data_IF_399287428018
#
_entry.id   IF_399287428018
#
_cell.length_a   1.000
_cell.length_b   1.000
_cell.length_c   1.000
_cell.angle_alpha   90.00
_cell.angle_beta   90.00
_cell.angle_gamma   90.00
#
_symmetry.space_group_name_H-M   'P 1'
#
loop_
_entity.id
_entity.type
_entity.pdbx_description
1 polymer ?
#
# COMPACT_ATOMS: atom_id res chain seq x y z
N UNK A 1 10.75 -10.22 0.82
CA UNK A 1 10.43 -11.54 0.37
C UNK A 1 12.13 -11.99 0.65
N UNK A 2 12.27 -12.87 1.26
CA UNK A 2 13.51 -13.68 1.80
C UNK A 2 13.49 -14.74 0.32
N UNK A 3 15.50 -14.86 0.27
CA UNK A 3 15.92 -15.74 -0.75
C UNK A 3 15.02 -17.37 -1.16
N UNK A 4 14.58 -17.70 0.11
CA UNK A 4 13.73 -19.17 -0.02
C UNK A 4 12.67 -19.00 -0.95
N UNK A 5 12.14 -17.96 -0.85
CA UNK A 5 9.97 -17.38 -0.76
C UNK A 5 11.00 -17.09 -2.46
N UNK A 6 12.02 -16.53 -2.78
CA UNK A 6 11.91 -16.34 -4.22
C UNK A 6 12.48 -17.44 -4.89
N UNK A 7 13.21 -18.35 -4.80
CA UNK A 7 13.48 -19.83 -5.69
C UNK A 7 12.41 -20.26 -5.52
N UNK A 8 11.38 -20.60 -4.44
CA UNK A 8 10.04 -21.21 -4.65
C UNK A 8 9.39 -20.61 -5.70
N UNK A 9 9.41 -19.07 -5.91
CA UNK A 9 8.45 -18.57 -6.85
C UNK A 9 8.79 -18.75 -8.53
N UNK A 10 10.58 -18.62 -8.53
CA UNK A 10 11.36 -19.55 -9.73
C UNK A 10 10.80 -20.43 -9.79
N UNK A 11 10.91 -21.51 -9.26
CA UNK A 11 10.80 -22.90 -9.19
C UNK A 11 9.36 -23.22 -10.11
N UNK A 12 8.16 -22.53 -9.33
CA UNK A 12 6.58 -22.97 -9.85
C UNK A 12 6.59 -22.10 -10.75
N UNK A 13 6.94 -20.73 -11.51
CA UNK A 13 6.86 -20.66 -12.84
C UNK A 13 7.69 -21.54 -13.88
N UNK A 14 8.83 -21.74 -13.56
CA UNK A 14 9.48 -22.92 -14.32
C UNK A 14 8.52 -24.57 -14.63
N UNK A 15 8.02 -24.54 -13.61
CA UNK A 15 6.97 -25.64 -13.50
C UNK A 15 5.66 -25.54 -14.58
N UNK A 16 5.06 -24.27 -14.14
CA UNK A 16 4.15 -24.02 -14.79
C UNK A 16 3.94 -23.38 -16.10
N UNK A 17 5.29 -22.97 -16.30
CA UNK A 17 4.98 -22.22 -17.73
C UNK A 17 6.87 -21.98 -18.37
N UNK A 18 7.81 -23.10 -18.43
CA UNK A 18 8.82 -23.04 -18.48
C UNK A 18 9.47 -22.25 -19.60
N UNK A 19 8.14 -21.38 -20.51
CA UNK A 19 9.16 -20.85 -21.39
C UNK A 19 8.82 -19.01 -21.15
N UNK A 20 8.26 -18.86 -19.65
CA UNK A 20 8.18 -17.72 -19.19
C UNK A 20 9.32 -16.67 -18.90
N UNK A 21 9.47 -15.55 -19.32
CA UNK A 21 10.75 -14.65 -19.35
C UNK A 21 10.69 -14.25 -17.83
N UNK A 22 11.55 -14.22 -17.06
CA UNK A 22 11.22 -13.57 -15.61
C UNK A 22 12.10 -12.50 -15.34
N UNK A 23 11.63 -11.64 -14.77
CA UNK A 23 12.34 -10.20 -14.25
C UNK A 23 12.21 -9.98 -13.15
N UNK A 24 13.24 -10.34 -12.39
CA UNK A 24 13.40 -9.79 -11.14
C UNK A 24 13.74 -8.28 -10.94
N UNK A 25 12.98 -8.39 -9.83
CA UNK A 25 12.32 -6.32 -9.53
C UNK A 25 12.19 -6.82 -8.05
N UNK A 26 12.43 -5.44 -7.26
CA UNK A 26 12.24 -5.07 -5.80
C UNK A 26 10.97 -3.94 -5.98
N UNK A 27 10.33 -4.06 -5.34
CA UNK A 27 8.88 -2.91 -5.18
C UNK A 27 9.49 -1.83 -3.74
N UNK A 28 10.35 -0.77 -4.65
CA UNK A 28 10.89 -0.14 -3.62
C UNK A 28 9.72 0.53 -2.87
N UNK A 29 9.27 1.22 -1.73
CA UNK A 29 8.50 1.97 -0.84
C UNK A 29 9.17 3.78 -0.66
N UNK A 30 8.59 4.64 -1.02
CA UNK A 30 8.96 6.17 -0.47
C UNK A 30 7.97 6.86 0.03
N UNK A 31 8.13 7.71 0.94
CA UNK A 31 6.85 9.00 1.45
C UNK A 31 7.24 10.09 0.11
N UNK A 32 6.59 10.60 -0.16
CA UNK A 32 6.37 11.83 -0.90
C UNK A 32 7.07 12.58 -0.11
N UNK A 33 7.21 12.93 1.48
CA UNK A 33 7.37 14.11 2.14
C UNK A 33 8.04 13.08 3.43
N UNK A 34 9.12 12.37 3.48
CA UNK A 34 9.65 11.63 4.94
C UNK A 34 9.55 12.66 6.02
N UNK A 35 9.66 13.79 6.32
CA UNK A 35 9.49 14.78 7.15
C UNK A 35 8.53 15.13 7.76
N UNK A 36 7.34 14.10 7.23
CA UNK A 36 5.92 14.37 8.30
C UNK A 36 5.99 13.18 8.82
N UNK A 37 6.88 12.46 8.75
CA UNK A 37 6.59 10.97 10.10
C UNK A 37 7.66 10.90 10.99
N UNK A 38 8.67 11.53 10.75
CA UNK A 38 10.08 11.37 11.35
C UNK A 38 9.56 11.51 13.12
N UNK A 39 9.93 10.94 14.14
CA UNK A 39 9.18 11.37 15.07
C UNK A 39 8.06 11.51 15.92
N UNK A 40 6.90 10.94 14.70
CA UNK A 40 5.75 11.25 14.76
C UNK A 40 4.97 10.02 15.40
N UNK A 41 3.44 10.31 15.98
CA UNK A 41 2.68 9.40 16.09
C UNK A 41 1.70 9.36 14.81
N UNK A 42 1.39 8.59 14.06
CA UNK A 42 0.64 8.26 13.11
C UNK A 42 -0.33 7.31 12.57
N UNK A 43 -1.39 7.77 11.77
CA UNK A 43 -2.44 7.48 11.61
C UNK A 43 -1.90 6.53 10.00
N UNK A 44 -2.10 5.40 10.05
CA UNK A 44 -2.03 4.71 8.73
C UNK A 44 -3.05 4.27 8.02
N UNK A 45 -3.31 4.55 6.59
CA UNK A 45 -4.51 4.71 5.82
C UNK A 45 -3.79 3.91 4.88
N UNK A 46 -4.99 2.44 4.60
CA UNK A 46 -4.39 1.37 3.63
C UNK A 46 -5.54 1.19 2.94
N UNK A 47 -4.73 0.30 1.87
CA UNK A 47 -6.18 -0.22 0.97
C UNK A 47 -6.89 -1.51 1.27
N UNK A 48 -8.10 -1.37 1.74
CA UNK A 48 -9.28 -1.78 2.62
C UNK A 48 -9.33 -3.54 1.54
N UNK A 49 -9.38 -3.49 0.61
CA UNK A 49 -9.55 -5.11 -0.02
C UNK A 49 -8.14 -6.05 0.47
N UNK A 50 -6.98 -5.09 0.50
CA UNK A 50 -5.95 -5.82 0.96
C UNK A 50 -5.97 -6.44 2.53
N UNK A 51 -6.14 -5.99 3.15
CA UNK A 51 -6.26 -6.11 4.48
C UNK A 51 -7.76 -6.75 5.14
N UNK A 52 -8.92 -6.76 4.49
CA UNK A 52 -10.09 -7.78 4.75
C UNK A 52 -9.94 -8.88 3.91
N UNK A 53 -10.01 -8.94 2.52
CA UNK A 53 -9.51 -10.55 1.44
C UNK A 53 -8.26 -10.96 1.88
N UNK A 54 -6.83 -9.96 1.99
CA UNK A 54 -5.70 -10.37 1.51
C UNK A 54 -5.41 -11.37 3.28
N UNK A 55 -6.18 -10.57 4.28
CA UNK A 55 -5.90 -11.12 5.57
C UNK A 55 -4.20 -10.52 5.81
N UNK A 56 -3.57 -9.60 5.18
CA UNK A 56 -2.66 -8.60 5.81
C UNK A 56 -2.72 -8.10 6.91
N UNK A 57 -2.19 -7.49 7.90
CA UNK A 57 -2.67 -7.31 9.10
C UNK A 57 -1.53 -5.52 9.16
N UNK A 58 -0.56 -5.39 7.84
CA UNK A 58 0.44 -4.07 7.38
C UNK A 58 -0.23 -4.18 6.02
N UNK A 59 0.16 -2.66 5.73
CA UNK A 59 0.41 -2.53 4.26
C UNK A 59 1.06 -1.23 4.47
N UNK A 60 1.46 -0.95 3.00
CA UNK A 60 2.51 -0.38 2.45
C UNK A 60 2.96 1.20 3.12
N UNK A 61 1.76 1.75 4.04
CA UNK A 61 1.72 2.60 4.71
C UNK A 61 2.67 2.55 6.27
N UNK A 62 2.34 1.12 6.70
CA UNK A 62 2.81 0.98 8.01
C UNK A 62 4.50 0.45 7.63
N UNK A 63 4.73 0.10 6.63
CA UNK A 63 6.06 -0.71 6.11
C UNK A 63 7.15 1.16 5.72
N UNK A 64 6.37 1.54 5.37
CA UNK A 64 7.03 3.07 4.55
C UNK A 64 7.23 3.80 6.18
N UNK A 65 6.23 4.03 6.93
CA UNK A 65 6.05 5.18 8.08
C UNK A 65 7.33 4.32 8.63
N UNK A 66 7.20 2.86 9.22
CA UNK A 66 8.25 2.17 9.89
C UNK A 66 9.91 2.89 9.15
N UNK A 67 9.67 2.67 7.99
CA UNK A 67 11.30 2.95 7.51
C UNK A 67 11.70 4.18 7.81
N UNK A 68 10.34 5.13 7.78
CA UNK A 68 10.96 6.74 7.65
C UNK A 68 11.05 7.32 9.45
N UNK A 69 10.82 6.39 10.42
CA UNK A 69 11.23 6.78 11.90
C UNK A 69 9.81 7.20 12.28
N UNK A 70 8.66 6.94 12.07
CA UNK A 70 7.44 6.91 12.45
C UNK A 70 7.56 6.45 14.02
N UNK A 71 7.15 6.89 15.22
CA UNK A 71 7.44 6.42 16.67
C UNK A 71 6.13 5.44 17.27
N UNK A 72 4.85 5.67 16.33
CA UNK A 72 3.90 5.02 16.71
C UNK A 72 2.81 5.19 15.74
N UNK A 73 2.06 3.79 15.63
CA UNK A 73 0.73 3.67 15.06
C UNK A 73 -0.19 3.59 15.31
N UNK A 74 -1.39 5.32 15.51
CA UNK A 74 -2.52 5.69 16.13
C UNK A 74 -3.42 4.66 15.61
N UNK A 75 -4.03 3.68 16.75
CA UNK A 75 -5.18 2.95 16.21
C UNK A 75 -6.70 3.99 16.07
N UNK A 76 -7.33 3.48 15.19
CA UNK A 76 -8.18 4.25 14.99
C UNK A 76 -9.87 4.13 15.20
N UNK A 77 -9.36 3.19 16.27
CA UNK A 77 -10.93 2.26 17.11
C UNK A 77 -11.88 3.21 17.49
N UNK A 78 -11.30 4.39 18.57
CA UNK A 78 -12.06 5.22 19.31
C UNK A 78 -12.80 6.20 18.51
N UNK A 79 -12.38 6.48 17.47
CA UNK A 79 -12.73 7.89 16.05
C UNK A 79 -13.42 6.82 15.41
N UNK A 80 -13.62 5.91 15.07
CA UNK A 80 -14.37 5.07 13.92
C UNK A 80 -15.97 5.98 13.23
N UNK A 81 -16.44 6.52 12.50
CA UNK A 81 -17.96 7.11 12.09
C UNK A 81 -18.49 6.15 11.02
N UNK A 82 -19.92 5.68 11.08
CA UNK A 82 -20.59 5.43 10.12
C UNK A 82 -20.09 4.08 9.74
N UNK A 83 -19.94 3.06 8.60
CA UNK A 83 -19.66 2.21 8.21
C UNK A 83 -18.34 1.53 8.44
N UNK A 84 -17.39 2.43 8.85
CA UNK A 84 -16.16 2.04 9.62
C UNK A 84 -16.59 1.23 10.47
N UNK A 85 -17.43 1.31 11.33
CA UNK A 85 -17.96 0.60 12.77
C UNK A 85 -17.95 -0.52 12.47
N UNK A 86 -18.85 -0.60 11.40
CA UNK A 86 -19.56 -2.05 11.19
C UNK A 86 -18.27 -2.65 10.50
N UNK A 87 -16.71 -2.00 9.77
CA UNK A 87 -16.27 -2.79 8.97
C UNK A 87 -15.55 -3.39 10.15
N UNK A 88 -14.60 -2.72 11.34
CA UNK A 88 -14.27 -3.04 12.16
C UNK A 88 -14.64 -4.05 13.10
N UNK A 89 -16.29 -4.30 12.80
CA UNK A 89 -17.11 -5.64 13.91
C UNK A 89 -16.85 -6.61 12.97
N UNK A 90 -16.78 -6.93 11.52
CA UNK A 90 -16.59 -7.74 10.58
C UNK A 90 -15.43 -8.38 10.43
N UNK A 91 -14.19 -7.29 10.92
CA UNK A 91 -12.98 -7.85 10.53
C UNK A 91 -12.30 -6.80 12.12
N UNK A 92 -12.54 -7.98 12.77
CA UNK A 92 -11.88 -7.56 14.09
C UNK A 92 -10.27 -7.73 14.30
N UNK A 93 -9.44 -8.67 13.52
CA UNK A 93 -8.57 -8.63 13.19
C UNK A 93 -7.78 -7.73 12.11
N UNK A 94 -7.93 -6.56 12.07
CA UNK A 94 -7.31 -5.15 10.88
C UNK A 94 -6.59 -4.43 12.53
N UNK A 95 -5.01 -4.82 12.04
CA UNK A 95 -4.68 -4.30 12.90
C UNK A 95 -4.90 -2.72 13.31
N UNK A 96 -3.74 -2.25 13.75
CA UNK A 96 -3.72 -0.50 14.07
C UNK A 96 -3.63 0.57 12.57
N UNK A 97 -4.44 0.13 12.12
CA UNK A 97 -4.51 0.93 10.89
C UNK A 97 -6.10 1.14 10.44
N UNK A 98 -6.20 2.20 9.37
CA UNK A 98 -7.49 2.28 8.77
C UNK A 98 -7.65 1.97 7.81
N UNK A 99 -8.34 1.06 6.96
CA UNK A 99 -8.90 0.58 5.90
C UNK A 99 -9.55 1.68 4.93
N UNK A 100 -9.18 2.18 4.27
CA UNK A 100 -10.40 2.71 3.16
C UNK A 100 -10.71 1.79 2.25
N UNK A 101 -12.08 1.25 2.33
CA UNK A 101 -13.01 0.04 2.31
C UNK A 101 -13.91 0.46 0.69
N UNK A 102 -14.06 1.94 0.55
CA UNK A 102 -14.52 2.27 -1.00
C UNK A 102 -14.32 3.85 -1.43
N UNK A 103 -15.24 4.26 -2.16
CA UNK A 103 -14.87 5.74 -2.53
C UNK A 103 -16.09 6.26 -2.90
N UNK A 104 -16.86 5.61 -2.52
CA UNK A 104 -18.49 6.29 -2.60
C UNK A 104 -18.67 7.63 -1.84
N UNK A 105 -19.76 7.87 -1.81
CA UNK A 105 -20.07 9.74 -1.30
C UNK A 105 -20.25 9.13 0.06
N UNK A 106 -20.65 8.35 0.38
CA UNK A 106 -20.75 8.51 1.90
C UNK A 106 -19.68 7.47 2.94
N UNK A 107 -18.49 6.58 2.12
CA UNK A 107 -17.36 6.35 2.81
C UNK A 107 -16.62 7.52 2.60
N UNK A 108 -16.41 7.96 1.46
CA UNK A 108 -15.56 9.05 1.55
C UNK A 108 -15.77 10.00 2.72
N UNK A 109 -16.84 10.24 3.40
CA UNK A 109 -17.18 11.12 4.03
C UNK A 109 -16.92 10.56 5.54
N UNK A 110 -17.41 9.14 6.01
CA UNK A 110 -16.79 8.75 6.97
C UNK A 110 -15.58 8.36 7.41
N UNK A 111 -14.52 7.88 5.80
CA UNK A 111 -13.37 7.85 6.00
C UNK A 111 -12.95 9.48 6.24
N UNK A 112 -12.73 10.28 5.96
CA UNK A 112 -12.58 11.79 6.13
C UNK A 112 -12.63 12.30 7.37
N UNK A 113 -14.27 12.02 8.19
CA UNK A 113 -14.51 12.32 9.70
C UNK A 113 -13.53 11.45 10.39
N UNK A 114 -13.02 10.08 10.34
CA UNK A 114 -12.58 9.23 11.27
C UNK A 114 -11.04 9.52 11.00
N UNK A 115 -10.65 10.13 10.26
CA UNK A 115 -9.04 10.41 9.87
C UNK A 115 -9.16 11.89 10.32
N UNK A 116 -10.14 12.74 10.32
CA UNK A 116 -9.80 13.83 11.04
C UNK A 116 -9.98 13.80 12.56
N UNK A 117 -10.98 13.20 13.25
CA UNK A 117 -11.40 12.96 14.52
C UNK A 117 -10.04 11.93 15.39
N UNK A 118 -9.31 11.28 14.71
CA UNK A 118 -8.04 10.66 15.18
C UNK A 118 -6.86 11.59 15.90
N UNK A 119 -6.60 10.84 16.68
CA UNK A 119 -5.22 11.89 17.57
C UNK A 119 -4.36 10.95 17.32
N UNK A 120 -3.76 12.13 16.17
CA UNK A 120 -2.22 11.48 15.74
C UNK A 120 -1.80 12.87 15.40
N UNK A 121 -0.59 12.29 14.91
CA UNK A 121 0.64 13.63 14.93
C UNK A 121 0.08 14.41 13.15
N UNK A 122 0.53 12.85 12.54
CA UNK A 122 0.22 13.06 10.65
C UNK A 122 -0.21 11.65 10.37
N UNK A 123 -0.53 11.66 9.46
CA UNK A 123 -1.52 10.81 8.40
C UNK A 123 -0.42 9.81 7.09
N UNK A 124 -0.14 9.07 7.40
CA UNK A 124 0.16 8.05 5.69
C UNK A 124 -0.81 7.28 5.56
N UNK A 125 -0.72 7.89 3.69
CA UNK A 125 -1.71 7.56 3.14
C UNK A 125 -1.07 6.22 2.07
N UNK A 126 -1.05 4.76 2.44
CA UNK A 126 -0.85 3.97 1.29
C UNK A 126 -1.92 3.62 0.59
N UNK A 127 -3.08 4.02 0.10
CA UNK A 127 -4.06 3.71 -0.78
C UNK A 127 -2.78 3.94 -2.11
N UNK A 128 -3.72 2.89 -3.44
CA UNK A 128 -3.35 2.99 -4.64
C UNK A 128 -3.60 4.71 -5.10
N UNK A 129 -4.95 5.34 -5.21
CA UNK A 129 -5.28 6.30 -5.25
C UNK A 129 -4.68 7.57 -4.06
N UNK A 130 -4.56 9.00 -4.83
CA UNK A 130 -4.55 9.83 -4.20
C UNK A 130 -5.69 10.51 -3.46
N UNK A 131 -5.70 9.77 -2.09
CA UNK A 131 -6.71 10.36 -1.15
C UNK A 131 -7.00 11.70 -1.05
N UNK A 132 -5.85 12.33 -0.38
CA UNK A 132 -6.37 13.63 -0.71
C UNK A 132 -6.90 14.80 -2.06
N UNK A 133 -7.38 14.08 -2.48
CA UNK A 133 -7.63 14.22 -3.93
C UNK A 133 -9.90 14.34 -3.76
N UNK A 134 -9.75 13.26 -3.15
CA UNK A 134 -11.41 12.64 -2.69
C UNK A 134 -11.66 13.11 -1.41
N UNK A 135 -11.20 13.22 -0.30
CA UNK A 135 -11.28 13.90 1.49
C UNK A 135 -9.99 14.87 2.12
N UNK A 136 -11.07 15.58 2.61
CA UNK A 136 -9.50 16.81 2.97
C UNK A 136 -9.47 15.80 4.18
N UNK A 137 -8.11 15.82 4.53
CA UNK A 137 -7.03 15.57 5.49
C UNK A 137 -6.51 17.01 5.85
N UNK A 138 -6.95 17.11 7.24
CA UNK A 138 -6.64 18.42 7.84
C UNK A 138 -5.33 18.03 8.80
N UNK A 139 -4.83 17.34 8.47
CA UNK A 139 -3.19 17.04 9.60
C UNK A 139 -2.28 16.84 8.34
N UNK A 140 -1.08 16.99 8.74
CA UNK A 140 0.04 17.02 8.23
C UNK A 140 -0.04 15.37 7.63
N UNK A 141 0.26 15.24 6.61
CA UNK A 141 -0.05 13.82 5.57
C UNK A 141 0.56 13.73 4.48
N UNK A 142 1.30 12.56 4.31
CA UNK A 142 2.02 12.14 3.00
C UNK A 142 1.81 11.22 2.54
N UNK A 143 2.18 10.91 0.87
CA UNK A 143 1.19 9.41 0.85
C UNK A 143 2.79 8.63 -0.18
N UNK A 144 2.42 7.51 0.24
CA UNK A 144 3.60 5.99 -0.39
C UNK A 144 3.52 6.33 -1.99
N UNK A 145 4.58 5.58 -2.17
CA UNK A 145 4.53 5.55 -3.80
C UNK A 145 5.48 4.19 -3.56
N UNK A 146 5.15 3.70 -4.88
CA UNK A 146 5.83 2.20 -4.75
C UNK A 146 6.52 2.38 -6.86
N UNK A 147 8.19 1.89 -6.49
CA UNK A 147 8.42 1.73 -7.54
C UNK A 147 9.34 0.86 -7.68
N UNK A 148 9.27 0.12 -9.18
CA UNK A 148 9.79 -0.81 -9.51
C UNK A 148 10.95 -0.67 -9.89
N UNK A 149 11.71 -1.60 -9.37
CA UNK A 149 13.56 -1.59 -9.58
C UNK A 149 13.66 -2.50 -9.93
N UNK A 150 13.95 -3.06 -11.16
CA UNK A 150 14.79 -4.34 -11.78
C UNK A 150 16.18 -4.49 -11.13
N UNK A 151 16.51 -5.72 -11.39
CA UNK A 151 17.42 -6.52 -10.82
C UNK A 151 18.53 -7.21 -11.94
N UNK A 152 19.01 -6.60 -12.44
CA UNK A 152 20.48 -7.21 -13.03
C UNK A 152 19.52 -7.76 -14.75
N UNK A 153 19.74 -8.82 -15.49
CA UNK A 153 19.22 -9.14 -16.51
C UNK A 153 17.99 -10.59 -16.75
N UNK A 154 16.68 -10.75 -17.34
CA UNK A 154 16.46 -9.66 -18.17
C UNK A 154 15.64 -8.79 -17.54
N UNK A 155 15.64 -7.52 -18.58
CA UNK A 155 15.10 -6.60 -17.95
C UNK A 155 13.78 -6.04 -18.83
N UNK A 156 12.42 -5.41 -18.47
CA UNK A 156 11.62 -5.27 -19.45
C UNK A 156 11.48 -4.31 -20.09
N UNK A 157 12.85 -3.92 -20.82
CA UNK A 157 13.04 -2.84 -21.75
C UNK A 157 13.63 -3.51 -23.02
N UNK A 158 14.41 -4.77 -22.24
CA UNK A 158 14.90 -5.65 -23.37
C UNK A 158 14.18 -6.65 -23.91
N UNK A 159 12.89 -6.79 -23.24
CA UNK A 159 11.73 -7.92 -23.46
C UNK A 159 11.33 -7.38 -24.40
N UNK A 160 10.42 -6.20 -24.28
CA UNK A 160 9.80 -5.20 -25.25
C UNK A 160 9.99 -4.89 -26.07
N UNK A 161 11.00 -4.41 -26.05
CA UNK A 161 12.39 -4.19 -27.87
C UNK A 161 12.41 -5.69 -28.20
N UNK A 162 12.28 -6.97 -27.78
CA UNK A 162 12.16 -8.03 -28.76
C UNK A 162 10.96 -8.47 -28.98
N UNK A 163 9.99 -7.90 -28.16
CA UNK A 163 8.68 -8.31 -28.58
C UNK A 163 8.18 -7.50 -29.62
N UNK A 164 8.52 -5.79 -29.40
CA UNK A 164 8.09 -5.17 -30.52
C UNK A 164 8.97 -5.38 -31.98
N UNK A 165 10.01 -5.92 -31.86
CA UNK A 165 10.84 -6.25 -33.19
C UNK A 165 10.40 -7.80 -33.90
N UNK A 166 9.93 -8.76 -32.78
CA UNK A 166 9.30 -9.73 -33.40
C UNK A 166 7.79 -9.92 -33.72
N UNK A 167 7.04 -8.91 -33.41
CA UNK A 167 5.63 -7.93 -33.45
C UNK A 167 5.75 -7.58 -35.32
N UNK A 168 5.14 -8.23 -35.85
CA UNK A 168 4.92 -7.38 -37.39
C UNK A 168 3.64 -6.57 -37.39
N UNK A 169 4.32 -5.41 -36.47
CA UNK A 169 2.65 -4.14 -36.54
C UNK A 169 2.93 -3.78 -37.69
N UNK A 170 2.68 -4.18 -38.41
CA UNK A 170 2.53 -3.29 -39.90
C UNK A 170 1.77 -2.76 -40.18
#
# INVERSE_FOLDING_TARGET
>A
ADLAGIETVRANIAKVNPGAKVVDAASTLRLQDPSVVDGKRVLAVEDGPTLTHGGMKIGAGVVAAQKYGATEFVDPRPYLVGKLQETFEIYPNIGTILPAMGYGEEQLRDLEATINATDCDAVVVGTPIDLARVVKIEKPHTRVFYDLQEIGEPNLDGILDEFVSNSDLG
#
